data_IF_471413631380
#
_entry.id   IF_471413631380
#
_cell.length_a   1.000
_cell.length_b   1.000
_cell.length_c   1.000
_cell.angle_alpha   90.00
_cell.angle_beta   90.00
_cell.angle_gamma   90.00
#
_symmetry.space_group_name_H-M   'P 1'
#
loop_
_entity.id
_entity.type
_entity.pdbx_description
1 polymer ?
#
# COMPACT_ATOMS: atom_id res chain seq x y z
N UNK A 1 3.50 9.49 10.90
CA UNK A 1 2.16 8.84 10.71
C UNK A 1 2.70 7.90 9.48
N UNK A 2 2.42 6.68 9.76
CA UNK A 2 2.91 5.37 8.88
C UNK A 2 2.03 5.61 7.52
N UNK A 3 2.76 4.96 6.68
CA UNK A 3 2.76 4.92 5.79
C UNK A 3 2.96 3.62 4.43
N UNK A 4 2.06 3.51 3.81
CA UNK A 4 2.47 2.53 2.43
C UNK A 4 3.29 2.96 1.33
N UNK A 5 4.51 2.41 0.92
CA UNK A 5 5.12 2.62 0.10
C UNK A 5 4.94 1.45 -1.17
N UNK A 6 4.73 2.07 -2.48
CA UNK A 6 4.88 1.64 -3.36
C UNK A 6 5.84 1.68 -4.31
N UNK A 7 7.02 0.31 -4.40
CA UNK A 7 8.30 0.39 -5.15
C UNK A 7 8.34 0.11 -6.60
N UNK A 8 9.08 0.08 -7.26
CA UNK A 8 9.17 -0.61 -8.55
C UNK A 8 10.18 -1.05 -8.46
N UNK A 9 9.75 -2.56 -9.00
CA UNK A 9 10.10 -3.87 -8.45
C UNK A 9 11.34 -4.39 -9.04
N UNK A 10 11.91 -3.28 -10.07
CA UNK A 10 13.73 -3.78 -10.56
C UNK A 10 14.70 -3.23 -10.07
N UNK A 11 14.37 -1.51 -9.71
CA UNK A 11 14.86 0.03 -9.35
C UNK A 11 14.93 0.38 -8.09
N UNK A 12 13.84 -0.76 -6.77
CA UNK A 12 13.25 -0.10 -5.51
C UNK A 12 13.04 1.42 -5.57
N UNK A 13 13.11 1.60 -6.61
CA UNK A 13 12.57 3.55 -6.60
C UNK A 13 10.95 3.46 -6.17
N UNK A 14 10.53 4.27 -4.96
CA UNK A 14 9.33 4.79 -4.61
C UNK A 14 8.64 5.59 -5.43
N UNK A 15 7.43 4.71 -6.31
CA UNK A 15 6.33 5.23 -7.09
C UNK A 15 5.46 6.10 -6.52
N UNK A 16 5.08 5.49 -5.68
CA UNK A 16 3.60 6.19 -4.68
C UNK A 16 3.77 6.00 -2.95
N UNK A 17 3.48 7.34 -2.45
CA UNK A 17 2.97 7.09 -0.91
C UNK A 17 1.81 7.14 -0.30
N UNK A 18 1.50 6.29 -0.36
CA UNK A 18 -0.13 6.45 0.35
C UNK A 18 -0.30 6.61 2.42
N UNK A 19 -0.70 7.17 2.71
CA UNK A 19 -1.25 7.43 4.03
C UNK A 19 -1.97 6.24 4.73
N UNK A 20 -1.84 5.68 5.60
CA UNK A 20 -2.34 4.85 6.47
C UNK A 20 -3.19 5.22 7.73
N UNK A 21 -4.12 4.92 8.03
CA UNK A 21 -4.47 5.87 9.74
C UNK A 21 -4.41 4.68 11.06
N UNK A 22 -3.35 3.89 10.71
CA UNK A 22 -2.42 3.02 11.60
C UNK A 22 -1.26 2.15 10.49
N UNK A 23 -0.63 1.74 12.07
CA UNK A 23 0.58 0.72 11.35
C UNK A 23 -0.04 -0.87 10.71
N UNK A 24 0.15 -1.44 9.70
CA UNK A 24 0.24 -2.47 9.05
C UNK A 24 0.95 -3.86 9.83
N UNK A 25 0.42 -5.09 10.22
CA UNK A 25 1.60 -5.98 10.68
C UNK A 25 1.24 -7.06 9.79
N UNK A 26 0.10 -7.03 9.00
CA UNK A 26 0.17 -8.38 7.72
C UNK A 26 0.60 -7.79 6.71
N UNK A 27 0.84 -8.70 5.47
CA UNK A 27 1.39 -8.53 4.41
C UNK A 27 -0.09 -7.74 3.28
N UNK A 28 0.59 -6.15 2.55
CA UNK A 28 -0.39 -6.17 1.45
C UNK A 28 -1.29 -7.04 0.61
N UNK A 29 -2.03 -7.31 0.26
CA UNK A 29 -2.76 -8.03 -0.97
C UNK A 29 -3.02 -7.15 -1.72
N UNK A 30 -2.13 -7.90 -3.08
CA UNK A 30 -1.98 -7.33 -4.44
C UNK A 30 -2.66 -7.68 -5.49
N UNK A 31 -3.89 -7.37 -6.05
CA UNK A 31 -4.15 -8.02 -7.25
C UNK A 31 -5.47 -6.81 -8.13
N UNK A 32 -5.71 -6.98 -9.41
CA UNK A 32 -6.21 -6.40 -10.58
C UNK A 32 -6.29 -4.86 -10.36
N UNK A 33 -4.82 -4.55 -10.14
CA UNK A 33 -4.83 -3.16 -9.99
C UNK A 33 -4.60 -2.63 -8.74
N UNK A 34 -5.04 -3.34 -7.67
CA UNK A 34 -5.24 -3.04 -6.39
C UNK A 34 -4.37 -3.10 -5.08
N UNK A 35 -3.86 -2.65 -4.29
CA UNK A 35 -3.64 -2.94 -3.00
C UNK A 35 -4.50 -3.25 -2.08
N UNK A 36 -4.54 -3.77 -1.43
CA UNK A 36 -5.51 -4.25 0.09
C UNK A 36 -4.65 -4.20 1.16
N UNK A 37 -5.31 -3.09 2.48
CA UNK A 37 -4.23 -3.22 3.78
C UNK A 37 -5.76 -3.20 4.95
N UNK A 38 -5.10 -3.72 5.98
CA UNK A 38 -5.62 -3.72 6.98
C UNK A 38 -4.68 -3.05 8.17
N UNK A 39 -5.02 -1.92 8.40
CA UNK A 39 -4.02 -0.97 9.33
C UNK A 39 -4.61 -1.78 11.31
N UNK A 40 -3.79 -1.46 11.92
CA UNK A 40 -4.63 -1.23 13.13
C UNK A 40 -5.31 -0.44 13.92
N UNK A 41 -6.14 0.50 12.80
CA UNK A 41 -7.28 1.33 12.68
C UNK A 41 -8.56 0.49 13.05
N UNK A 42 -8.63 -0.27 12.16
CA UNK A 42 -9.58 -1.25 12.53
C UNK A 42 -10.34 -1.16 10.52
N UNK A 43 -10.03 -0.35 10.10
CA UNK A 43 -11.03 -0.56 8.48
C UNK A 43 -9.62 -0.97 7.39
N UNK A 44 -10.40 -1.96 6.78
CA UNK A 44 -9.36 -2.51 5.51
C UNK A 44 -9.58 -1.04 4.07
N UNK A 45 -8.20 -0.74 3.90
CA UNK A 45 -7.99 0.26 2.94
C UNK A 45 -7.73 -0.08 1.39
N UNK A 46 -8.40 0.24 0.33
CA UNK A 46 -8.16 0.17 -1.10
C UNK A 46 -7.06 1.00 -1.29
N UNK A 47 -6.31 0.85 -2.39
CA UNK A 47 -5.28 1.61 -3.29
C UNK A 47 -5.13 1.39 -4.48
N UNK A 48 -5.54 2.05 -5.30
CA UNK A 48 -5.12 2.05 -6.62
C UNK A 48 -3.51 1.85 -7.02
N UNK A 49 -3.14 0.84 -8.33
CA UNK A 49 -1.79 0.91 -8.48
C UNK A 49 -2.33 1.55 -9.98
N UNK A 50 -0.95 2.90 -9.96
CA UNK A 50 -0.94 3.27 -11.50
C UNK A 50 -0.86 2.49 -12.40
N UNK A 51 -1.51 2.68 -13.63
CA UNK A 51 -1.06 2.18 -15.02
C UNK A 51 0.47 2.54 -14.90
N UNK A 52 1.09 1.45 -15.90
CA UNK A 52 2.46 1.78 -16.30
C UNK A 52 2.64 2.91 -17.17
#
# INVERSE_FOLDING_TARGET
MPALELLNAQMGAVLKRFEIAGPTYAAPTVGRGRILVHPYSGQLRAFSIPAP
#
